data_IF_958300836250
#
_entry.id   IF_958300836250
#
_cell.length_a   1.000
_cell.length_b   1.000
_cell.length_c   1.000
_cell.angle_alpha   90.00
_cell.angle_beta   90.00
_cell.angle_gamma   90.00
#
_symmetry.space_group_name_H-M   'P 1'
#
loop_
_entity.id
_entity.type
_entity.pdbx_description
1 polymer ?
#
# COMPACT_ATOMS: atom_id res chain seq x y z
N UNK A 1 25.83 8.98 -7.63
CA UNK A 1 25.50 8.17 -7.39
C UNK A 1 24.78 7.21 -5.97
N UNK A 2 24.02 8.14 -5.15
CA UNK A 2 23.19 7.95 -4.10
C UNK A 2 21.59 7.78 -4.52
N UNK A 3 20.85 6.83 -4.38
CA UNK A 3 19.49 7.20 -3.81
C UNK A 3 19.10 5.88 -3.64
N UNK A 4 19.62 4.93 -2.86
CA UNK A 4 19.18 3.73 -2.27
C UNK A 4 18.86 3.83 -0.99
N UNK A 5 19.18 4.43 -0.31
CA UNK A 5 19.39 4.62 1.25
C UNK A 5 18.10 4.96 2.24
N UNK A 6 17.46 5.55 1.52
CA UNK A 6 16.56 6.36 2.28
C UNK A 6 15.17 4.83 2.58
N UNK A 7 14.50 4.80 1.74
CA UNK A 7 13.60 3.54 1.70
C UNK A 7 13.85 2.45 2.52
N UNK A 8 15.28 2.26 3.01
CA UNK A 8 15.37 0.88 3.48
C UNK A 8 15.14 0.92 5.23
N UNK A 9 15.30 1.47 5.83
CA UNK A 9 15.19 2.08 7.21
C UNK A 9 13.59 1.85 8.07
N UNK A 10 13.02 2.71 7.22
CA UNK A 10 11.16 2.71 7.30
C UNK A 10 10.55 1.72 7.11
N UNK A 11 10.85 1.26 6.31
CA UNK A 11 10.26 -0.51 5.54
C UNK A 11 10.76 -1.52 7.12
N UNK A 12 11.26 -1.61 7.69
CA UNK A 12 11.66 -2.54 9.21
C UNK A 12 11.09 -2.20 10.09
N UNK A 13 10.11 -1.22 10.28
CA UNK A 13 9.43 -0.95 11.68
C UNK A 13 8.13 -1.27 11.32
N UNK A 14 7.45 -1.54 10.12
CA UNK A 14 6.44 -2.24 9.53
C UNK A 14 6.23 -3.77 9.53
N UNK A 15 7.76 -4.36 9.26
CA UNK A 15 7.92 -5.90 8.83
C UNK A 15 8.04 -6.30 10.17
N UNK A 16 8.29 -5.64 11.38
CA UNK A 16 8.66 -6.22 12.35
C UNK A 16 7.04 -6.74 13.18
N UNK A 17 6.18 -5.99 12.89
CA UNK A 17 4.52 -5.79 13.34
C UNK A 17 4.15 -7.03 13.30
N UNK A 18 3.58 -7.36 11.68
CA UNK A 18 2.88 -7.98 11.46
C UNK A 18 2.87 -9.56 11.62
N UNK A 19 4.29 -9.93 11.68
CA UNK A 19 4.19 -11.64 12.21
C UNK A 19 4.03 -11.81 13.70
N UNK A 20 4.58 -10.82 14.37
CA UNK A 20 3.75 -10.99 15.76
C UNK A 20 2.10 -10.92 16.20
N UNK A 21 1.42 -9.69 15.45
CA UNK A 21 0.26 -10.16 15.04
C UNK A 21 -0.12 -11.11 14.45
N UNK A 22 0.29 -11.76 13.36
CA UNK A 22 0.16 -13.48 12.97
C UNK A 22 0.13 -13.93 13.93
N UNK A 23 1.10 -14.57 14.48
CA UNK A 23 1.25 -15.79 16.08
C UNK A 23 0.22 -15.80 16.84
N UNK A 24 0.05 -14.04 17.27
CA UNK A 24 -1.00 -13.75 18.94
C UNK A 24 -2.37 -14.07 17.78
N UNK A 25 -3.10 -13.89 17.00
CA UNK A 25 -4.16 -14.38 16.04
C UNK A 25 -4.02 -15.96 16.08
N UNK A 26 -3.31 -16.82 15.27
CA UNK A 26 -3.36 -17.92 15.34
C UNK A 26 -3.42 -18.88 16.27
N UNK A 27 -2.52 -17.96 17.68
CA UNK A 27 -2.46 -18.21 18.95
C UNK A 27 -3.65 -18.36 19.75
N UNK A 28 -4.71 -17.29 19.30
CA UNK A 28 -5.82 -17.18 20.22
C UNK A 28 -7.04 -18.06 19.27
N UNK A 29 -7.18 -17.98 17.71
CA UNK A 29 -7.91 -18.70 17.35
C UNK A 29 -7.53 -20.51 17.37
N UNK A 30 -6.83 -21.14 18.00
CA UNK A 30 -6.22 -22.31 18.09
C UNK A 30 -6.40 -22.51 19.78
N UNK A 31 -6.32 -21.76 20.51
CA UNK A 31 -6.43 -21.71 21.99
C UNK A 31 -8.55 -21.80 22.27
N UNK A 32 -9.05 -21.35 21.27
CA UNK A 32 -10.52 -21.07 21.67
C UNK A 32 -10.70 -22.71 21.46
N UNK A 33 -11.80 -23.04 22.77
CA UNK A 33 -12.47 -24.27 22.24
C UNK A 33 -13.53 -24.12 21.88
N UNK A 34 -14.03 -23.37 21.80
CA UNK A 34 -15.05 -22.79 20.44
C UNK A 34 -15.12 -23.32 19.27
N UNK A 35 -13.66 -23.55 18.93
CA UNK A 35 -13.17 -23.41 17.46
C UNK A 35 -12.76 -24.83 17.16
N UNK A 36 -13.27 -25.41 15.96
CA UNK A 36 -12.70 -26.65 15.07
C UNK A 36 -11.19 -26.59 14.71
N UNK A 37 -10.30 -25.64 14.80
CA UNK A 37 -9.12 -25.01 14.16
C UNK A 37 -8.38 -26.07 15.31
N UNK A 38 -7.51 -27.06 14.73
CA UNK A 38 -6.80 -28.05 15.57
C UNK A 38 -4.98 -27.05 15.32
N UNK A 39 -3.96 -27.63 16.10
CA UNK A 39 -3.17 -26.52 15.88
C UNK A 39 -1.92 -26.91 14.47
N UNK A 40 -2.64 -28.64 14.20
CA UNK A 40 -1.77 -29.14 12.83
C UNK A 40 -2.39 -28.15 11.66
N UNK A 41 -3.49 -27.27 11.69
CA UNK A 41 -4.11 -26.16 10.93
C UNK A 41 -3.48 -24.86 10.63
N UNK A 42 -2.12 -24.70 12.08
CA UNK A 42 -1.98 -23.05 11.90
C UNK A 42 -0.84 -22.90 11.18
N UNK A 43 -0.36 -23.48 10.68
CA UNK A 43 0.52 -23.30 9.20
C UNK A 43 0.03 -22.56 8.26
N UNK A 44 -1.37 -23.78 7.82
CA UNK A 44 -2.09 -23.11 6.66
C UNK A 44 -3.13 -21.98 6.85
N UNK A 45 -3.31 -21.62 8.11
CA UNK A 45 -3.47 -20.27 8.70
C UNK A 45 -3.10 -19.32 8.46
N UNK A 46 -1.57 -19.32 8.91
CA UNK A 46 -0.57 -18.36 8.35
C UNK A 46 -0.29 -18.37 7.12
N UNK A 47 -0.12 -19.27 6.08
CA UNK A 47 -0.13 -18.92 4.94
C UNK A 47 -1.05 -18.22 4.20
N UNK A 48 -2.48 -18.27 4.58
CA UNK A 48 -3.45 -17.43 4.03
C UNK A 48 -3.80 -16.19 5.24
N UNK A 49 -3.02 -15.72 6.14
CA UNK A 49 -3.40 -14.68 6.46
C UNK A 49 -2.07 -13.52 6.20
N UNK A 50 -0.93 -13.95 5.96
CA UNK A 50 0.28 -13.12 5.78
C UNK A 50 -0.24 -12.27 5.00
N UNK A 51 -0.03 -12.75 3.20
CA UNK A 51 -0.26 -11.65 2.66
C UNK A 51 -1.66 -10.63 2.88
N UNK A 52 -2.67 -11.09 3.77
CA UNK A 52 -3.88 -10.02 3.38
C UNK A 52 -2.96 -9.24 4.97
N UNK A 53 -2.56 -9.86 6.20
CA UNK A 53 -2.40 -8.35 7.24
C UNK A 53 -0.87 -7.88 6.47
N UNK A 54 -0.07 -8.54 5.73
CA UNK A 54 0.87 -7.68 5.35
C UNK A 54 0.13 -6.26 4.13
N UNK A 55 -1.02 -6.51 3.05
CA UNK A 55 -1.90 -5.49 2.64
C UNK A 55 -2.53 -4.42 3.50
N UNK A 56 -2.64 -4.98 4.60
CA UNK A 56 -3.45 -4.20 5.34
C UNK A 56 -2.64 -2.95 6.48
N UNK A 57 -1.46 -3.86 6.85
CA UNK A 57 -0.19 -3.27 7.32
C UNK A 57 0.60 -2.28 6.82
N UNK A 58 0.40 -2.20 5.46
CA UNK A 58 0.77 -1.46 4.13
C UNK A 58 2.42 -1.88 4.29
N UNK A 59 2.88 -3.18 4.76
CA UNK A 59 4.24 -3.51 4.60
C UNK A 59 4.78 -4.37 3.81
N UNK A 60 4.24 -4.33 2.97
CA UNK A 60 4.52 -4.72 1.08
C UNK A 60 5.35 -3.94 0.43
N UNK A 61 6.86 -3.97 -0.06
CA UNK A 61 7.69 -2.94 -0.54
C UNK A 61 6.69 -2.16 -1.24
N UNK A 62 7.17 -0.98 -1.75
CA UNK A 62 6.49 0.44 -2.89
C UNK A 62 6.46 -0.64 -4.14
N UNK A 63 7.28 -1.32 -4.89
CA UNK A 63 7.18 -1.71 -5.97
C UNK A 63 6.19 -2.85 -6.94
N UNK A 64 5.89 -3.93 -5.43
CA UNK A 64 5.08 -4.74 -5.27
C UNK A 64 3.71 -3.91 -5.25
N UNK A 65 3.51 -2.94 -4.54
CA UNK A 65 2.57 -2.26 -4.44
C UNK A 65 1.27 -2.12 -5.54
N UNK A 66 0.27 -2.97 -5.99
CA UNK A 66 -0.84 -2.29 -7.08
C UNK A 66 -1.31 -0.81 -6.56
N UNK A 67 -1.28 -0.32 -5.59
CA UNK A 67 -2.05 1.17 -4.99
C UNK A 67 -0.94 2.18 -5.34
N UNK A 68 0.51 1.53 -5.40
CA UNK A 68 1.33 2.61 -5.79
C UNK A 68 1.37 2.82 -7.39
N UNK A 69 1.62 1.82 -7.99
CA UNK A 69 1.64 1.56 -9.40
C UNK A 69 0.14 2.21 -10.15
N UNK A 70 -0.86 2.07 -9.35
CA UNK A 70 -2.09 2.68 -9.71
C UNK A 70 -2.03 4.39 -9.88
N UNK A 71 -1.23 4.50 -8.94
CA UNK A 71 -1.01 5.96 -8.71
C UNK A 71 -0.18 6.74 -9.38
N UNK A 72 0.82 6.22 -9.44
CA UNK A 72 2.21 6.70 -10.74
C UNK A 72 1.10 6.40 -12.08
N UNK A 73 0.61 5.29 -12.68
CA UNK A 73 -0.13 5.89 -14.01
C UNK A 73 -1.38 6.59 -14.11
N UNK A 74 -1.86 7.30 -13.10
CA UNK A 74 -2.70 8.19 -12.52
C UNK A 74 -2.05 9.61 -13.07
N UNK A 75 -0.68 10.10 -12.19
CA UNK A 75 -0.01 10.64 -12.36
C UNK A 75 0.45 11.16 -13.58
N UNK A 76 1.03 10.08 -14.27
CA UNK A 76 1.47 10.01 -16.21
C UNK A 76 0.36 10.31 -17.23
N UNK A 77 -0.90 9.69 -16.56
CA UNK A 77 -1.95 9.88 -17.31
C UNK A 77 -2.27 11.11 -17.48
N UNK A 78 -2.31 12.00 -16.13
CA UNK A 78 -2.81 13.32 -16.10
C UNK A 78 -1.98 14.49 -16.65
N UNK A 79 -0.68 13.93 -16.54
CA UNK A 79 0.64 14.82 -17.06
C UNK A 79 0.15 14.92 -18.28
N UNK A 80 0.23 13.65 -18.73
CA UNK A 80 -0.04 12.96 -20.46
C UNK A 80 -1.05 14.04 -21.36
N UNK A 81 -2.30 14.08 -20.41
CA UNK A 81 -3.43 14.60 -20.85
C UNK A 81 -3.17 16.51 -20.42
N UNK A 82 -2.69 16.88 -20.02
CA UNK A 82 -2.40 18.02 -19.67
C UNK A 82 -1.08 18.54 -21.11
N UNK A 83 -0.46 18.00 -20.73
CA UNK A 83 1.25 18.29 -22.18
C UNK A 83 0.32 18.28 -23.67
N UNK A 84 -0.66 17.29 -24.36
CA UNK A 84 -1.23 17.07 -25.08
C UNK A 84 -2.44 17.99 -25.20
N UNK A 85 -2.97 18.84 -24.48
CA UNK A 85 -3.91 19.65 -23.97
C UNK A 85 -3.07 20.68 -24.58
N UNK A 86 -2.20 21.37 -23.74
CA UNK A 86 -1.25 22.34 -24.00
C UNK A 86 -0.60 22.48 -25.53
N UNK A 87 0.28 20.85 -26.12
CA UNK A 87 0.56 21.22 -27.27
C UNK A 87 -0.53 21.63 -28.63
N UNK A 88 -1.61 21.15 -28.47
CA UNK A 88 -2.82 21.13 -29.46
C UNK A 88 -3.36 22.89 -29.29
N UNK A 89 -3.10 23.74 -27.83
CA UNK A 89 -3.78 24.90 -27.69
C UNK A 89 -4.86 24.50 -27.35
N UNK A 90 -5.56 23.26 -26.48
CA UNK A 90 -6.88 23.18 -26.20
C UNK A 90 -6.96 23.74 -24.73
N UNK A 91 -7.48 24.50 -24.18
CA UNK A 91 -7.82 25.26 -23.06
C UNK A 91 -9.05 24.89 -22.47
N UNK A 92 -9.63 23.45 -22.42
CA UNK A 92 -10.98 23.39 -21.77
C UNK A 92 -10.47 23.18 -20.24
N UNK A 93 -11.06 24.24 -19.18
CA UNK A 93 -10.79 23.94 -17.98
C UNK A 93 -11.29 22.54 -17.37
N UNK A 94 -12.59 21.48 -17.96
CA UNK A 94 -12.83 20.70 -17.08
C UNK A 94 -11.76 20.06 -17.72
N UNK A 95 -11.26 19.60 -18.72
CA UNK A 95 -9.95 18.68 -19.10
C UNK A 95 -9.32 18.66 -17.95
N UNK A 96 -8.37 19.98 -18.22
CA UNK A 96 -7.30 20.46 -17.53
C UNK A 96 -7.51 20.30 -15.70
N UNK A 97 -8.71 20.61 -15.27
CA UNK A 97 -8.89 20.25 -14.05
C UNK A 97 -9.22 18.78 -13.70
N UNK A 98 -9.61 18.05 -14.50
CA UNK A 98 -9.89 16.60 -14.00
C UNK A 98 -8.03 16.45 -14.14
N UNK A 99 -7.77 16.36 -15.17
CA UNK A 99 -6.20 16.20 -15.30
C UNK A 99 -5.57 16.12 -14.34
N UNK A 100 -5.32 17.80 -13.76
CA UNK A 100 -4.81 17.94 -12.43
C UNK A 100 -5.02 17.43 -11.16
N UNK A 101 -6.32 16.84 -10.91
CA UNK A 101 -6.91 15.88 -9.81
C UNK A 101 -6.49 14.87 -10.07
N UNK A 102 -6.18 14.07 -11.34
CA UNK A 102 -5.50 12.76 -11.56
C UNK A 102 -4.55 12.66 -10.57
N UNK A 103 -3.79 14.12 -11.18
CA UNK A 103 -1.75 13.82 -10.64
C UNK A 103 -2.00 14.00 -9.40
N UNK A 104 -3.15 15.30 -8.85
CA UNK A 104 -3.14 15.69 -7.49
C UNK A 104 -3.57 14.11 -6.03
N UNK A 105 -4.57 13.45 -7.31
CA UNK A 105 -4.89 12.30 -6.29
C UNK A 105 -3.78 11.24 -6.40
N UNK A 106 -3.51 11.15 -7.34
CA UNK A 106 -2.00 9.92 -7.39
C UNK A 106 -0.55 10.42 -6.61
N UNK A 107 -0.38 11.69 -6.39
CA UNK A 107 0.43 12.53 -5.16
C UNK A 107 0.18 12.13 -3.88
N UNK A 108 -1.79 12.45 -3.71
CA UNK A 108 -1.83 12.06 -2.11
C UNK A 108 -2.02 10.61 -2.26
N UNK A 109 -2.40 9.86 -3.11
CA UNK A 109 -2.11 8.25 -2.49
C UNK A 109 -1.00 7.89 -2.24
N UNK A 110 -0.10 8.62 -3.24
CA UNK A 110 1.51 7.82 -2.67
C UNK A 110 1.83 8.65 -1.33
N UNK A 111 1.81 9.55 -1.01
CA UNK A 111 1.64 10.85 0.13
C UNK A 111 0.95 9.83 1.42
N UNK A 112 -0.30 9.70 1.38
CA UNK A 112 -1.08 8.33 1.90
C UNK A 112 -0.39 7.16 2.65
N UNK A 113 0.41 6.80 1.71
CA UNK A 113 1.23 5.52 1.85
C UNK A 113 2.31 6.15 2.54
N UNK A 114 2.63 6.89 2.43
CA UNK A 114 4.25 7.10 2.87
C UNK A 114 4.39 7.88 4.76
N UNK A 115 2.73 8.75 4.46
CA UNK A 115 2.91 9.38 5.98
C UNK A 115 1.61 9.13 6.88
N UNK A 116 0.80 7.91 6.01
CA UNK A 116 0.14 6.82 7.72
C UNK A 116 0.94 6.24 7.96
N UNK A 117 0.75 6.30 9.33
CA UNK A 117 1.45 5.32 10.08
C UNK A 117 0.62 4.21 9.89
N UNK A 118 0.81 2.91 9.95
CA UNK A 118 0.01 1.68 10.22
C UNK A 118 -0.28 1.45 11.73
N UNK A 119 -1.50 0.89 11.33
CA UNK A 119 -2.42 1.43 12.78
C UNK A 119 -1.97 0.36 13.79
N UNK A 120 -1.00 -0.53 13.79
CA UNK A 120 0.33 -1.18 14.75
C UNK A 120 1.09 0.21 15.33
N UNK A 121 0.97 1.42 15.07
CA UNK A 121 1.93 2.54 15.67
C UNK A 121 0.97 3.15 17.04
N UNK A 122 0.49 2.45 18.17
CA UNK A 122 -0.07 2.90 19.09
C UNK A 122 0.19 2.23 20.68
#
# INVERSE_FOLDING_TARGET
>A
MIPALIPIILGQVAQTAAPKIIDALVDRIVKDPANPVTPSDAPAIRKELVPVIEHLTNGEPWYKSRVTWGAIGAIFGGVGTIATALANGDYNPEMLGTAALSVLGGFGTIYGRWAAKPLAAK
#
